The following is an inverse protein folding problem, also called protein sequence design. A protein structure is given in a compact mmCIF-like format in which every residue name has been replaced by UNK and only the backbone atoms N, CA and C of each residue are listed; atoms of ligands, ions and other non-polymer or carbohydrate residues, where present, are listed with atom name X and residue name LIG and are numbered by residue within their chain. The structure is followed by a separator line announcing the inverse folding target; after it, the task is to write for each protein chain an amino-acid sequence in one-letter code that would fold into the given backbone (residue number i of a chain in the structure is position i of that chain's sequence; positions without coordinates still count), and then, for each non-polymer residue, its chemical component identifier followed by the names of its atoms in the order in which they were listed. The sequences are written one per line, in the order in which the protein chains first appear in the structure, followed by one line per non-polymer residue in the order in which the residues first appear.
data_IF_664487892683
#
_entry.id   IF_664487892683
#
_cell.length_a   1.000
_cell.length_b   1.000
_cell.length_c   1.000
_cell.angle_alpha   90.00
_cell.angle_beta   90.00
_cell.angle_gamma   90.00
#
_symmetry.space_group_name_H-M   'P 1'
#
loop_
_entity.id
_entity.type
_entity.pdbx_description
1 polymer ?
#
# COMPACT_ATOMS: atom_id res chain seq x y z
N UNK A 1 92.51 -24.44 23.08
CA UNK A 1 91.23 -24.71 23.81
C UNK A 1 90.14 -24.27 23.19
N UNK A 2 89.55 -24.90 22.20
CA UNK A 2 88.36 -24.53 21.45
C UNK A 2 87.29 -23.77 21.95
N UNK A 3 86.75 -22.26 21.20
CA UNK A 3 85.73 -21.40 21.04
C UNK A 3 85.00 -21.46 19.99
N UNK A 4 83.99 -22.27 19.90
CA UNK A 4 83.67 -22.65 18.77
C UNK A 4 82.65 -21.39 18.06
N UNK A 5 82.74 -20.40 16.87
CA UNK A 5 81.71 -19.56 16.74
C UNK A 5 80.26 -20.35 16.29
N UNK A 6 79.12 -20.43 17.11
CA UNK A 6 77.81 -20.59 16.93
C UNK A 6 77.29 -19.15 15.95
N UNK A 7 77.10 -19.02 14.96
CA UNK A 7 75.92 -17.82 13.64
C UNK A 7 75.02 -18.67 14.21
N UNK A 8 73.98 -17.72 15.40
CA UNK A 8 72.56 -18.14 14.96
C UNK A 8 71.75 -16.84 14.33
N UNK A 9 71.42 -17.27 12.98
CA UNK A 9 70.51 -16.54 12.46
C UNK A 9 69.60 -15.97 12.83
N UNK A 10 70.23 -14.51 13.54
CA UNK A 10 68.78 -13.92 14.43
C UNK A 10 67.97 -12.81 13.33
N UNK A 11 66.73 -13.09 13.11
CA UNK A 11 65.79 -12.27 12.41
C UNK A 11 65.95 -11.49 13.42
N UNK A 12 66.47 -9.94 12.63
CA UNK A 12 66.25 -9.03 13.90
C UNK A 12 65.24 -8.70 14.55
N UNK A 13 64.76 -8.46 15.69
CA UNK A 13 64.18 -8.43 16.47
C UNK A 13 62.65 -6.72 15.84
N UNK A 14 63.67 -6.15 15.13
CA UNK A 14 62.40 -5.42 14.69
C UNK A 14 61.66 -5.45 13.29
N UNK A 15 62.28 -6.74 12.32
CA UNK A 15 61.63 -7.28 11.37
C UNK A 15 60.50 -8.21 11.93
N UNK A 16 60.48 -8.57 13.28
CA UNK A 16 59.22 -9.41 13.36
C UNK A 16 58.33 -8.15 14.25
N UNK A 17 58.94 -7.22 14.45
CA UNK A 17 58.06 -6.50 15.32
C UNK A 17 57.08 -5.64 14.20
N UNK A 18 57.99 -5.19 12.84
CA UNK A 18 57.15 -4.92 11.64
C UNK A 18 56.38 -5.83 11.38
N UNK A 19 56.49 -7.11 11.00
CA UNK A 19 55.65 -8.21 10.38
C UNK A 19 54.54 -8.45 11.16
N UNK A 20 54.21 -8.09 12.68
CA UNK A 20 53.18 -8.48 13.65
C UNK A 20 52.36 -6.95 13.31
N UNK A 21 52.98 -6.17 13.20
CA UNK A 21 51.90 -5.01 12.79
C UNK A 21 51.41 -4.77 11.57
N UNK A 22 52.13 -5.39 10.77
CA UNK A 22 51.45 -5.43 9.64
C UNK A 22 50.12 -6.43 9.63
N UNK A 23 50.19 -7.75 10.27
CA UNK A 23 49.77 -8.98 10.46
C UNK A 23 48.35 -8.25 10.87
N UNK A 24 49.07 -7.77 12.09
CA UNK A 24 47.58 -6.78 13.28
C UNK A 24 46.56 -5.57 12.61
N UNK A 25 47.19 -4.87 11.77
CA UNK A 25 46.25 -3.98 10.59
C UNK A 25 46.01 -4.84 9.68
N UNK A 26 46.49 -5.88 8.81
CA UNK A 26 45.48 -6.69 8.04
C UNK A 26 44.15 -7.41 8.81
N UNK A 27 44.60 -7.82 9.96
CA UNK A 27 43.72 -8.67 10.62
C UNK A 27 42.62 -7.55 10.85
N UNK A 28 42.66 -6.25 11.33
CA UNK A 28 42.15 -5.20 11.68
C UNK A 28 40.91 -4.71 10.21
N UNK A 29 41.60 -4.82 9.10
CA UNK A 29 41.34 -4.56 8.25
C UNK A 29 40.07 -5.72 7.07
N UNK A 30 40.41 -6.46 7.56
CA UNK A 30 39.43 -7.78 7.00
C UNK A 30 38.06 -7.81 7.80
N UNK A 31 38.48 -7.57 9.46
CA UNK A 31 37.56 -7.53 10.71
C UNK A 31 36.43 -6.38 10.20
N UNK A 32 37.20 -5.48 9.62
CA UNK A 32 36.35 -3.94 9.39
C UNK A 32 35.49 -4.46 7.89
N UNK A 33 36.25 -4.92 7.01
CA UNK A 33 34.83 -5.15 5.72
C UNK A 33 34.50 -6.25 5.99
N UNK A 34 34.62 -7.29 6.73
CA UNK A 34 33.33 -8.00 7.22
C UNK A 34 32.02 -7.72 7.94
N UNK A 35 32.40 -6.63 8.55
CA UNK A 35 31.36 -6.09 9.19
C UNK A 35 31.18 -4.83 8.49
N UNK A 36 31.21 -4.35 7.33
CA UNK A 36 30.84 -2.93 6.73
C UNK A 36 29.77 -4.04 5.60
N UNK A 37 30.42 -5.10 5.40
CA UNK A 37 29.61 -6.41 4.10
C UNK A 37 28.64 -6.55 4.71
N UNK A 38 28.34 -7.01 6.31
CA UNK A 38 27.36 -7.56 7.04
C UNK A 38 26.20 -6.36 6.95
N UNK A 39 26.51 -4.48 7.46
CA UNK A 39 25.74 -4.16 7.06
C UNK A 39 24.98 -3.45 6.32
N UNK A 40 25.47 -3.41 5.23
CA UNK A 40 25.11 -3.16 3.88
C UNK A 40 24.43 -4.41 2.81
N UNK A 41 24.57 -5.52 3.74
CA UNK A 41 23.80 -6.81 3.44
C UNK A 41 22.28 -6.63 3.98
N UNK A 42 22.36 -6.29 5.02
CA UNK A 42 21.06 -6.46 6.12
C UNK A 42 20.04 -5.16 5.57
N UNK A 43 20.91 -3.85 5.40
CA UNK A 43 19.74 -2.88 4.49
C UNK A 43 19.90 -2.93 3.08
N UNK A 44 20.33 -3.69 2.55
CA UNK A 44 20.19 -3.90 1.20
C UNK A 44 18.68 -4.92 0.72
N UNK A 45 18.90 -6.27 2.33
CA UNK A 45 17.59 -6.90 2.17
C UNK A 45 16.40 -6.30 2.67
N UNK A 46 16.83 -5.35 3.76
CA UNK A 46 15.35 -4.12 4.43
C UNK A 46 15.06 -3.42 2.95
N UNK A 47 15.77 -3.12 1.97
CA UNK A 47 15.26 -2.32 0.88
C UNK A 47 14.48 -3.24 -0.12
N UNK A 48 14.89 -4.65 -0.15
CA UNK A 48 14.36 -5.39 -1.27
C UNK A 48 12.69 -5.54 -0.37
N UNK A 49 13.14 -6.21 0.87
CA UNK A 49 11.80 -6.73 1.44
C UNK A 49 10.74 -5.42 1.14
N UNK A 50 10.94 -3.97 1.05
CA UNK A 50 10.00 -2.99 0.95
C UNK A 50 9.61 -3.27 -0.35
N UNK A 51 10.28 -3.06 -1.27
CA UNK A 51 10.13 -3.51 -2.80
C UNK A 51 9.48 -4.53 -3.08
N UNK A 52 9.44 -5.58 -3.00
CA UNK A 52 8.64 -6.78 -3.07
C UNK A 52 7.18 -6.38 -2.07
N UNK A 53 6.98 -5.95 -1.16
CA UNK A 53 5.83 -5.93 -0.82
C UNK A 53 4.95 -4.17 -1.38
N UNK A 54 5.67 -3.74 -1.93
CA UNK A 54 5.26 -2.60 -2.87
C UNK A 54 4.77 -3.35 -4.13
N UNK A 55 5.49 -3.95 -4.76
CA UNK A 55 5.61 -4.62 -6.10
C UNK A 55 4.28 -5.75 -5.97
N UNK A 56 4.25 -6.36 -4.95
CA UNK A 56 3.08 -7.22 -4.30
C UNK A 56 1.35 -6.58 -4.11
N UNK A 57 1.89 -4.75 -4.11
CA UNK A 57 0.39 -4.54 -3.58
C UNK A 57 0.67 -4.18 -2.37
N UNK A 58 0.84 -4.53 -1.58
CA UNK A 58 0.41 -4.76 -0.32
C UNK A 58 0.82 -3.90 0.98
N UNK A 59 -0.44 -2.79 0.39
CA UNK A 59 -0.31 -1.30 1.27
C UNK A 59 0.17 -1.23 2.79
N UNK A 60 -0.47 -2.53 3.41
CA UNK A 60 -0.48 -2.63 4.41
C UNK A 60 1.15 -2.78 5.02
N UNK A 61 1.37 -3.89 4.53
CA UNK A 61 3.09 -4.60 4.85
C UNK A 61 3.90 -3.38 4.15
N UNK A 62 3.79 -2.83 3.60
CA UNK A 62 4.96 -1.66 3.21
C UNK A 62 4.66 -0.86 4.24
N UNK A 63 3.76 0.04 4.77
CA UNK A 63 3.80 0.93 5.92
C UNK A 63 4.48 0.37 6.87
N UNK A 64 3.85 -0.57 7.57
CA UNK A 64 4.71 -1.91 8.39
C UNK A 64 6.01 -1.82 8.50
N UNK A 65 6.27 -1.92 7.16
CA UNK A 65 7.95 -2.78 7.04
C UNK A 65 8.92 -1.14 7.40
N UNK A 66 7.72 0.33 6.76
CA UNK A 66 9.20 1.57 6.88
C UNK A 66 9.44 2.10 8.01
N UNK A 67 9.03 1.05 8.93
CA UNK A 67 9.60 2.09 10.80
C UNK A 67 10.76 1.31 10.81
N UNK A 68 11.17 0.14 10.71
CA UNK A 68 12.43 -0.84 10.43
C UNK A 68 13.12 -0.38 9.36
N UNK A 69 12.89 -0.68 8.34
CA UNK A 69 13.52 -1.25 7.32
C UNK A 69 14.05 0.13 6.32
N UNK A 70 13.94 1.09 6.63
CA UNK A 70 14.10 2.45 5.95
C UNK A 70 15.88 2.98 6.51
N UNK A 71 15.98 3.18 7.64
CA UNK A 71 17.20 3.54 8.12
C UNK A 71 18.23 2.48 8.07
N UNK A 72 17.93 1.22 8.26
CA UNK A 72 18.94 0.21 7.53
C UNK A 72 19.09 0.28 6.01
N UNK A 73 18.55 0.63 5.33
CA UNK A 73 18.17 0.65 3.99
C UNK A 73 19.12 1.64 3.29
N UNK A 74 18.43 3.06 3.63
CA UNK A 74 19.56 4.53 2.95
C UNK A 74 20.95 4.25 3.65
N UNK A 75 21.14 3.75 5.25
CA UNK A 75 22.34 3.65 5.60
C UNK A 75 23.22 2.84 4.86
N UNK A 76 22.80 1.81 4.31
CA UNK A 76 23.66 1.07 3.35
C UNK A 76 24.27 1.40 2.26
N UNK A 77 23.80 2.66 1.32
CA UNK A 77 23.93 3.51 0.33
C UNK A 77 25.20 3.79 0.62
N UNK A 78 25.75 4.49 1.54
CA UNK A 78 27.16 5.34 1.76
C UNK A 78 28.08 4.18 1.95
N UNK A 79 28.42 3.09 2.58
CA UNK A 79 29.58 2.33 2.69
C UNK A 79 29.14 1.53 1.22
N UNK A 80 28.52 1.21 0.57
CA UNK A 80 28.36 1.11 -1.02
C UNK A 80 28.61 1.65 -1.80
N UNK A 81 28.58 3.00 -1.61
CA UNK A 81 29.45 4.31 -2.75
C UNK A 81 30.18 4.63 -2.32
N UNK A 82 31.09 4.35 -1.27
CA UNK A 82 32.34 4.43 -0.93
C UNK A 82 33.55 3.42 -1.31
N UNK A 83 32.53 2.07 -1.33
CA UNK A 83 33.66 0.79 -2.07
C UNK A 83 33.51 1.27 -3.86
N UNK A 84 32.10 1.71 -4.51
CA UNK A 84 32.24 1.97 -5.96
C UNK A 84 33.15 3.09 -6.25
N UNK A 85 33.34 3.87 -5.04
CA UNK A 85 34.19 5.15 -5.59
C UNK A 85 35.98 4.85 -5.53
N UNK A 86 36.07 4.10 -4.66
CA UNK A 86 37.26 4.01 -3.72
C UNK A 86 38.26 3.59 -4.84
N UNK A 87 37.79 2.25 -6.12
CA UNK A 87 38.38 1.55 -6.54
C UNK A 87 39.65 1.84 -7.39
N UNK A 88 40.13 1.01 -7.87
CA UNK A 88 41.32 1.33 -9.06
C UNK A 88 41.45 -0.17 -8.89
N UNK A 89 42.38 -0.03 -10.59
CA UNK A 89 41.64 -1.14 -10.96
C UNK A 89 42.37 -2.68 -11.50
N UNK A 90 41.41 -4.01 -11.21
CA UNK A 90 41.10 -4.55 -12.75
C UNK A 90 40.29 -5.68 -12.28
N UNK A 91 39.80 -6.04 -11.05
CA UNK A 91 38.87 -6.37 -11.09
C UNK A 91 37.96 -5.95 -9.79
N UNK A 92 36.39 -6.17 -9.94
CA UNK A 92 36.16 -6.30 -8.82
C UNK A 92 36.03 -6.89 -7.81
N UNK A 93 36.36 -6.63 -6.58
CA UNK A 93 36.63 -7.99 -5.50
C UNK A 93 35.35 -8.39 -5.21
N UNK A 94 35.17 -9.67 -4.82
CA UNK A 94 34.05 -10.72 -4.33
C UNK A 94 33.09 -9.64 -3.56
N UNK A 95 33.37 -9.17 -2.47
CA UNK A 95 32.48 -7.86 -1.86
C UNK A 95 32.15 -7.07 -2.86
N UNK A 96 32.58 -6.12 -3.82
CA UNK A 96 31.57 -5.28 -4.61
C UNK A 96 30.73 -6.25 -5.31
N UNK A 97 31.38 -7.02 -6.27
CA UNK A 97 30.45 -7.86 -7.07
C UNK A 97 29.53 -8.22 -6.23
N UNK A 98 29.41 -8.56 -5.03
CA UNK A 98 28.20 -8.82 -4.55
C UNK A 98 27.26 -7.76 -4.06
N UNK A 99 28.12 -6.62 -3.47
CA UNK A 99 26.66 -5.51 -3.67
C UNK A 99 26.48 -5.11 -4.68
N UNK A 100 27.15 -5.06 -5.71
CA UNK A 100 26.50 -4.57 -7.20
C UNK A 100 25.23 -5.52 -7.54
N UNK A 101 25.69 -6.28 -7.42
CA UNK A 101 24.53 -7.65 -7.19
C UNK A 101 23.33 -7.57 -6.77
N UNK A 102 23.85 -7.17 -5.31
CA UNK A 102 22.47 -6.71 -4.31
C UNK A 102 21.61 -5.46 -5.20
N UNK A 103 22.36 -4.28 -5.21
CA UNK A 103 21.91 -3.45 -5.68
C UNK A 103 21.21 -3.19 -7.12
N UNK A 104 21.80 -4.63 -8.15
CA UNK A 104 20.75 -4.59 -9.14
C UNK A 104 19.68 -4.97 -8.92
N UNK A 105 19.77 -6.06 -7.71
CA UNK A 105 18.63 -6.68 -7.43
C UNK A 105 17.24 -5.48 -6.66
N UNK A 106 17.78 -4.73 -6.06
CA UNK A 106 16.94 -3.62 -5.61
C UNK A 106 16.27 -2.64 -6.57
N UNK A 107 17.11 -2.39 -7.69
CA UNK A 107 16.79 -1.69 -9.01
C UNK A 107 16.10 -2.37 -10.28
N UNK A 108 16.47 -4.00 -10.33
CA UNK A 108 14.98 -4.53 -10.94
C UNK A 108 14.06 -4.63 -10.35
N UNK A 109 13.89 -4.47 -9.22
CA UNK A 109 12.15 -4.14 -8.27
C UNK A 109 11.74 -2.91 -8.61
N UNK A 110 12.78 -1.62 -8.58
CA UNK A 110 12.42 -0.48 -9.05
C UNK A 110 11.28 -0.04 -10.15
N UNK A 111 11.77 -1.32 -11.44
CA UNK A 111 11.09 -1.07 -12.89
C UNK A 111 9.86 -2.43 -12.75
N UNK A 112 9.25 -3.01 -12.34
CA UNK A 112 8.26 -3.84 -11.71
C UNK A 112 6.76 -2.66 -12.13
N UNK A 113 6.50 -1.57 -11.77
CA UNK A 113 5.20 -1.09 -11.43
C UNK A 113 4.68 -0.49 -12.14
N UNK A 114 5.45 0.03 -13.72
CA UNK A 114 5.25 0.77 -14.55
C UNK A 114 3.89 0.57 -14.82
N UNK A 115 3.22 -0.30 -15.53
CA UNK A 115 1.70 -0.31 -16.40
C UNK A 115 0.42 0.35 -15.55
N UNK A 116 0.27 -0.40 -14.45
CA UNK A 116 -0.75 0.61 -13.85
C UNK A 116 -0.79 1.61 -13.20
N UNK A 117 0.71 1.99 -12.30
CA UNK A 117 0.82 3.47 -11.97
C UNK A 117 0.55 4.42 -13.14
N UNK A 118 0.90 4.41 -14.08
CA UNK A 118 0.48 5.25 -15.40
C UNK A 118 -0.76 4.97 -15.82
N UNK A 119 -1.72 3.79 -15.36
CA UNK A 119 -2.81 3.96 -15.65
C UNK A 119 -3.52 5.02 -14.74
N UNK A 120 -3.33 4.95 -13.76
CA UNK A 120 -4.21 5.90 -12.32
C UNK A 120 -3.62 7.07 -12.83
N UNK A 121 -2.24 7.44 -13.12
CA UNK A 121 -1.38 8.46 -13.46
C UNK A 121 -2.20 9.23 -14.59
N UNK A 122 -2.78 8.42 -15.20
CA UNK A 122 -3.38 9.09 -16.79
C UNK A 122 -4.88 9.48 -16.18
N UNK A 123 -5.26 9.28 -15.22
CA UNK A 123 -6.72 10.09 -15.18
C UNK A 123 -6.90 11.31 -13.89
N UNK A 124 -5.66 11.47 -14.30
CA UNK A 124 -5.18 12.74 -12.41
C UNK A 124 -5.03 13.64 -14.13
N UNK A 125 -5.89 14.96 -13.73
CA UNK A 125 -5.54 16.03 -14.49
C UNK A 125 -4.60 17.22 -13.74
N UNK A 126 -3.22 16.62 -14.19
CA UNK A 126 -1.91 17.27 -13.29
C UNK A 126 -2.02 18.90 -13.70
N UNK A 127 -3.05 19.70 -14.39
CA UNK A 127 -2.95 21.15 -14.44
C UNK A 127 -3.81 21.59 -12.87
N UNK A 128 -4.38 20.37 -12.65
CA UNK A 128 -4.92 21.29 -10.90
C UNK A 128 -3.99 20.58 -10.06
N UNK A 129 -3.23 19.92 -10.09
CA UNK A 129 -2.23 19.48 -8.82
C UNK A 129 -1.48 20.44 -9.22
N UNK A 130 -0.50 20.69 -7.63
CA UNK A 130 0.58 21.41 -7.20
C UNK A 130 1.75 21.55 -7.98
N UNK A 131 1.71 20.40 -8.31
CA UNK A 131 3.06 19.52 -8.93
C UNK A 131 2.69 18.94 -9.70
N UNK A 132 3.65 19.43 -10.81
CA UNK A 132 4.06 18.95 -12.27
C UNK A 132 5.04 17.50 -11.85
N UNK A 133 4.16 16.38 -11.72
CA UNK A 133 4.45 14.99 -11.40
C UNK A 133 5.45 14.71 -12.40
N UNK A 134 4.70 14.45 -13.79
CA UNK A 134 5.48 13.91 -14.85
C UNK A 134 6.68 14.75 -15.28
N UNK A 135 6.71 15.80 -14.76
CA UNK A 135 8.51 16.28 -15.15
C UNK A 135 9.45 16.07 -14.32
N UNK A 136 8.73 15.71 -12.54
CA UNK A 136 9.27 15.32 -11.54
C UNK A 136 10.25 13.75 -11.71
N UNK A 137 8.85 12.59 -12.52
CA UNK A 137 9.00 10.98 -12.45
C UNK A 137 10.03 11.43 -14.06
N UNK A 138 10.02 12.07 -14.88
CA UNK A 138 11.18 12.36 -15.70
C UNK A 138 12.64 12.34 -15.43
N UNK A 139 12.39 13.09 -14.79
CA UNK A 139 13.88 13.95 -14.51
C UNK A 139 13.97 12.96 -13.12
N UNK A 140 13.33 12.05 -12.28
CA UNK A 140 14.03 11.11 -12.03
C UNK A 140 14.59 9.51 -12.07
N UNK A 141 13.54 9.49 -13.23
CA UNK A 141 14.15 8.03 -14.08
C UNK A 141 15.30 8.35 -15.13
N UNK A 142 15.46 9.34 -15.80
CA UNK A 142 16.31 10.04 -16.59
C UNK A 142 18.13 9.63 -15.19
N UNK A 143 17.61 10.20 -14.39
CA UNK A 143 19.12 10.16 -13.25
C UNK A 143 19.04 9.07 -12.86
N UNK A 144 18.09 8.42 -12.66
CA UNK A 144 18.10 7.14 -11.79
C UNK A 144 18.81 6.22 -12.93
N UNK A 145 18.75 6.07 -14.31
CA UNK A 145 19.42 5.38 -15.42
C UNK A 145 21.12 5.99 -15.38
N UNK A 146 21.51 7.47 -15.16
CA UNK A 146 22.83 7.69 -14.63
C UNK A 146 23.65 7.00 -13.97
N UNK A 147 23.04 7.29 -12.25
CA UNK A 147 22.91 6.39 -11.37
C UNK A 147 23.53 5.16 -11.38
N UNK A 148 22.31 4.62 -11.98
CA UNK A 148 22.71 2.76 -12.42
C UNK A 148 24.26 2.64 -13.02
N UNK A 149 24.47 3.27 -14.23
CA UNK A 149 25.82 3.57 -14.83
C UNK A 149 26.76 3.83 -14.12
N UNK A 150 26.71 4.54 -13.04
CA UNK A 150 27.79 4.81 -11.77
C UNK A 150 28.26 3.47 -11.70
N UNK A 151 27.20 2.90 -10.67
CA UNK A 151 27.84 1.69 -10.10
C UNK A 151 27.92 0.38 -11.01
N UNK A 152 27.37 0.42 -11.86
CA UNK A 152 27.24 -0.75 -12.64
C UNK A 152 28.93 -1.25 -13.25
N UNK A 153 29.53 0.08 -13.63
CA UNK A 153 30.68 0.04 -14.15
C UNK A 153 31.61 -0.61 -12.92
N UNK A 154 33.24 -0.97 -13.40
CA UNK A 154 34.20 -1.87 -12.76
C UNK A 154 34.96 -0.80 -12.17
N UNK A 155 34.63 0.56 -12.53
CA UNK A 155 35.54 1.80 -12.68
C UNK A 155 34.62 3.23 -12.91
N UNK A 156 33.65 3.79 -12.34
CA UNK A 156 33.11 4.94 -12.89
C UNK A 156 34.64 5.95 -13.11
N UNK A 157 34.97 6.38 -14.48
CA UNK A 157 35.32 7.46 -14.96
C UNK A 157 34.98 9.01 -14.52
N UNK A 158 36.45 9.39 -13.94
CA UNK A 158 36.24 11.09 -13.61
C UNK A 158 34.98 12.02 -14.52
N UNK A 159 35.20 11.42 -15.61
CA UNK A 159 34.47 12.04 -16.76
C UNK A 159 32.80 11.25 -16.24
N UNK A 160 32.39 10.37 -16.09
CA UNK A 160 31.08 9.81 -15.99
C UNK A 160 30.82 10.36 -14.70
N UNK A 161 31.75 10.74 -13.24
CA UNK A 161 30.92 11.44 -12.13
C UNK A 161 30.75 12.92 -12.36
N UNK A 162 31.72 13.08 -13.26
CA UNK A 162 31.30 14.98 -13.66
C UNK A 162 29.98 14.95 -14.19
N UNK A 163 29.93 14.32 -15.48
CA UNK A 163 28.61 14.24 -16.02
C UNK A 163 27.30 13.79 -14.99
N UNK A 164 27.40 12.69 -14.14
CA UNK A 164 26.17 12.50 -13.19
C UNK A 164 26.18 14.03 -12.23
N UNK A 165 27.10 14.25 -11.62
CA UNK A 165 27.09 15.71 -11.02
C UNK A 165 26.42 17.35 -11.83
N UNK A 166 26.52 17.26 -13.05
CA UNK A 166 26.35 18.08 -13.88
C UNK A 166 24.74 17.62 -14.29
N UNK A 167 24.15 16.59 -14.13
CA UNK A 167 23.15 16.05 -15.11
C UNK A 167 21.87 16.48 -13.53
N UNK A 168 22.68 15.85 -12.30
CA UNK A 168 22.07 16.15 -10.62
C UNK A 168 21.84 17.81 -10.78
N UNK A 169 22.70 18.57 -11.45
CA UNK A 169 22.20 20.20 -10.35
C UNK A 169 21.61 20.51 -12.15
N UNK A 170 21.34 20.07 -13.24
CA UNK A 170 20.21 20.49 -14.43
C UNK A 170 19.09 20.06 -14.51
N UNK A 171 19.16 18.79 -14.66
CA UNK A 171 17.88 17.77 -15.07
C UNK A 171 17.30 17.06 -13.73
N UNK A 172 17.95 17.10 -12.52
CA UNK A 172 17.42 16.33 -11.34
C UNK A 172 16.23 17.19 -10.67
N UNK A 173 16.70 18.65 -10.56
CA UNK A 173 16.24 19.81 -10.20
C UNK A 173 15.38 19.90 -8.64
N UNK A 174 15.72 19.38 -7.74
CA UNK A 174 15.56 19.09 -6.57
C UNK A 174 13.81 18.13 -6.20
N UNK A 175 13.96 16.98 -7.36
CA UNK A 175 12.97 16.44 -7.68
C UNK A 175 12.47 15.86 -6.18
N UNK A 176 13.34 14.80 -5.80
CA UNK A 176 13.00 14.28 -4.27
C UNK A 176 12.23 15.09 -3.50
N UNK A 177 12.69 16.52 -3.10
CA UNK A 177 11.98 17.21 -2.10
C UNK A 177 10.92 17.93 -2.83
N UNK A 178 10.66 18.23 -3.82
CA UNK A 178 9.50 18.83 -4.70
C UNK A 178 8.24 17.57 -4.39
N UNK A 179 8.83 16.17 -4.61
CA UNK A 179 7.79 15.37 -4.68
C UNK A 179 7.18 14.33 -2.76
N UNK A 180 8.67 14.65 -2.37
CA UNK A 180 7.86 14.35 -0.51
C UNK A 180 6.95 15.87 -0.68
N UNK A 181 7.33 16.94 -0.80
CA UNK A 181 6.44 18.09 -0.89
C UNK A 181 4.80 18.14 -1.85
N UNK A 182 5.19 17.58 -2.32
CA UNK A 182 3.85 16.96 -3.22
C UNK A 182 2.81 16.29 -2.69
N UNK A 183 3.44 15.12 -1.69
CA UNK A 183 2.58 14.42 -0.77
C UNK A 183 2.41 14.61 0.81
N UNK A 184 3.59 15.79 1.40
CA UNK A 184 3.36 16.39 2.77
C UNK A 184 2.49 17.44 2.75
N UNK A 185 2.59 18.29 1.84
CA UNK A 185 1.96 20.03 2.24
C UNK A 185 0.37 19.40 1.70
N UNK A 186 -0.23 20.03 2.87
CA UNK A 186 -1.73 19.91 2.99
C UNK A 186 -2.22 21.86 2.70
N UNK A 187 -1.22 22.76 2.55
CA UNK A 187 -1.43 24.21 2.78
C UNK A 187 -0.83 24.75 1.60
N UNK A 188 -1.77 24.91 0.30
CA UNK A 188 -1.78 25.96 -0.60
C UNK A 188 -2.91 26.54 -1.02
N UNK A 189 -3.21 27.75 -0.95
CA UNK A 189 -4.62 28.56 -0.97
C UNK A 189 -5.21 28.24 -2.57
N UNK A 190 -4.43 27.62 -3.52
CA UNK A 190 -4.48 27.06 -4.94
C UNK A 190 -4.46 26.03 -5.49
N UNK A 191 -3.80 25.24 -4.66
CA UNK A 191 -3.40 23.88 -5.29
C UNK A 191 -4.02 22.52 -4.14
N UNK A 192 -4.57 21.92 -4.76
CA UNK A 192 -4.55 20.61 -4.07
C UNK A 192 -3.43 19.58 -3.97
N UNK A 193 -3.07 19.38 -2.76
CA UNK A 193 -2.42 18.60 -2.79
C UNK A 193 -2.40 16.85 -3.24
N UNK A 194 -1.08 16.32 -3.37
CA UNK A 194 -1.40 14.88 -4.13
C UNK A 194 -2.55 13.92 -3.63
N UNK A 195 -2.53 14.16 -2.42
CA UNK A 195 -3.78 13.07 -1.68
C UNK A 195 -5.22 13.27 -2.07
N UNK A 196 -5.28 14.59 -1.92
CA UNK A 196 -6.67 15.00 -2.21
C UNK A 196 -7.04 14.92 -3.89
N UNK A 197 -5.83 15.52 -4.64
CA UNK A 197 -5.78 14.89 -5.83
C UNK A 197 -6.06 13.30 -6.18
N UNK A 198 -5.83 12.38 -6.11
CA UNK A 198 -5.87 11.01 -6.08
C UNK A 198 -6.93 10.31 -5.73
N UNK A 199 -7.47 10.89 -4.60
CA UNK A 199 -9.04 10.52 -4.39
C UNK A 199 -9.90 11.24 -4.94
N UNK A 200 -9.87 12.49 -5.19
CA UNK A 200 -10.68 12.68 -6.18
C UNK A 200 -10.73 11.64 -7.75
N UNK A 201 -9.71 11.67 -8.21
CA UNK A 201 -10.10 10.84 -9.70
C UNK A 201 -9.52 9.61 -9.76
N UNK A 202 -8.95 8.81 -8.61
CA UNK A 202 -10.18 7.78 -8.51
C UNK A 202 -11.44 7.67 -7.87
N UNK A 203 -11.90 8.38 -7.89
CA UNK A 203 -13.39 8.37 -7.14
C UNK A 203 -13.33 7.70 -6.07
N UNK A 204 -12.67 7.92 -4.95
CA UNK A 204 -12.11 7.23 -3.36
C UNK A 204 -12.75 5.59 -4.02
N UNK A 205 -11.76 4.81 -5.14
CA UNK A 205 -11.40 3.39 -4.87
C UNK A 205 -10.02 3.60 -4.03
N UNK A 206 -10.18 2.63 -3.07
CA UNK A 206 -9.43 2.58 -2.05
C UNK A 206 -8.04 2.01 -2.39
N UNK A 207 -8.71 0.81 -3.41
CA UNK A 207 -7.36 -0.14 -4.42
C UNK A 207 -6.33 0.79 -5.08
N UNK A 208 -7.02 1.69 -6.10
CA UNK A 208 -6.41 2.20 -6.93
C UNK A 208 -5.78 3.40 -6.55
N UNK A 209 -5.65 4.14 -5.01
CA UNK A 209 -6.16 5.02 -4.28
C UNK A 209 -4.13 4.16 -3.75
N UNK A 210 -4.19 3.26 -3.32
CA UNK A 210 -3.30 2.75 -2.62
C UNK A 210 -1.95 2.14 -3.62
N UNK A 211 -2.94 1.86 -4.98
CA UNK A 211 -1.37 1.62 -5.90
C UNK A 211 -0.94 2.72 -6.12
N UNK A 212 -1.65 3.74 -6.35
CA UNK A 212 -1.12 5.44 -6.88
C UNK A 212 0.12 5.70 -5.58
N UNK A 213 -0.76 5.71 -4.34
CA UNK A 213 0.53 5.75 -3.29
C UNK A 213 1.73 5.10 -3.22
N UNK A 214 1.56 3.75 -3.59
CA UNK A 214 2.85 3.03 -3.39
C UNK A 214 3.69 3.12 -4.86
N UNK A 215 3.34 3.36 -5.86
CA UNK A 215 4.33 4.18 -7.31
C UNK A 215 5.08 5.34 -7.00
N UNK A 216 3.77 6.07 -5.96
CA UNK A 216 4.73 7.37 -5.84
C UNK A 216 5.84 7.22 -4.58
N UNK A 217 6.03 6.21 -3.17
CA UNK A 217 6.87 6.05 -2.72
C UNK A 217 7.80 5.70 -3.21
N UNK A 218 7.79 3.68 -4.41
CA UNK A 218 8.52 3.70 -5.48
C UNK A 218 9.10 4.67 -5.37
N UNK A 219 8.84 5.77 -6.23
CA UNK A 219 9.35 7.19 -7.02
C UNK A 219 10.29 7.98 -6.25
N UNK A 220 9.87 8.19 -5.36
CA UNK A 220 10.37 8.51 -3.72
C UNK A 220 11.63 7.96 -3.12
N UNK A 221 11.80 6.93 -3.45
CA UNK A 221 13.04 6.17 -2.83
C UNK A 221 13.65 6.04 -3.74
N UNK A 222 13.77 6.06 -4.94
CA UNK A 222 14.74 6.08 -6.63
C UNK A 222 15.18 7.73 -6.12
N UNK A 223 14.47 8.40 -5.87
CA UNK A 223 14.86 9.68 -5.85
C UNK A 223 15.67 10.08 -4.88
N UNK A 224 15.55 10.08 -3.41
CA UNK A 224 16.34 9.52 -2.25
C UNK A 224 17.69 8.94 -3.16
N UNK A 225 17.84 7.72 -3.43
CA UNK A 225 19.17 7.11 -3.58
C UNK A 225 20.02 8.22 -4.41
N UNK A 226 19.14 8.61 -5.70
CA UNK A 226 19.97 9.24 -6.28
C UNK A 226 20.87 10.52 -5.75
N UNK A 227 19.52 11.41 -4.50
CA UNK A 227 20.34 12.41 -3.92
C UNK A 227 21.22 12.38 -3.14
N UNK A 228 21.24 10.97 -2.53
CA UNK A 228 22.47 10.39 -1.45
C UNK A 228 23.52 10.37 -2.29
N UNK A 229 23.28 8.87 -3.45
CA UNK A 229 24.93 9.39 -4.29
C UNK A 229 24.95 10.66 -5.05
N UNK A 230 24.82 11.58 -5.11
CA UNK A 230 25.24 12.79 -5.43
C UNK A 230 26.11 13.29 -4.62
N UNK A 231 25.72 13.73 -3.23
CA UNK A 231 26.82 14.07 -2.22
C UNK A 231 27.70 12.94 -2.05
N UNK A 232 27.66 11.56 -2.37
CA UNK A 232 28.91 10.78 -2.07
C UNK A 232 29.91 11.06 -3.38
N UNK A 233 29.54 11.21 -4.57
CA UNK A 233 29.98 11.24 -5.93
C UNK A 233 30.69 12.88 -5.51
N UNK A 234 30.03 13.69 -5.00
CA UNK A 234 30.61 15.20 -5.10
C UNK A 234 31.55 15.30 -3.83
N UNK A 235 32.00 14.08 -2.95
CA UNK A 235 33.08 14.17 -1.75
C UNK A 235 32.11 15.02 -0.49
N UNK A 236 30.99 15.07 -0.89
CA UNK A 236 30.40 15.69 0.77
C UNK A 236 29.78 14.41 1.23
N UNK A 237 30.79 13.51 1.89
CA UNK A 237 30.09 12.74 2.51
C UNK A 237 28.98 12.72 4.07
N UNK A 238 29.82 13.61 5.01
CA UNK A 238 29.10 14.29 5.79
C UNK A 238 28.01 14.24 5.98
N UNK A 239 27.60 15.20 4.16
CA UNK A 239 26.12 16.05 4.30
C UNK A 239 25.81 14.88 3.64
N UNK A 240 26.33 14.14 2.96
CA UNK A 240 25.44 12.13 2.61
C UNK A 240 24.83 11.65 3.84
N UNK A 241 25.29 11.82 4.78
CA UNK A 241 24.98 11.34 6.31
C UNK A 241 23.81 12.38 6.62
N UNK A 242 23.94 13.24 6.97
CA UNK A 242 23.19 14.37 7.45
C UNK A 242 21.98 14.40 6.83
N UNK A 243 21.77 13.80 5.72
CA UNK A 243 20.96 14.01 4.40
C UNK A 243 19.70 12.63 4.72
N UNK A 244 20.96 11.44 4.83
CA UNK A 244 20.22 9.87 5.19
C UNK A 244 19.53 10.19 6.15
N UNK A 245 19.76 10.68 7.55
CA UNK A 245 18.90 10.78 8.46
C UNK A 245 17.85 11.69 8.37
N UNK A 246 17.96 12.75 7.39
CA UNK A 246 16.85 13.65 6.85
C UNK A 246 15.60 12.82 6.11
N UNK A 247 16.21 11.99 5.49
CA UNK A 247 15.12 11.11 4.47
C UNK A 247 14.59 10.67 5.40
N UNK A 248 15.43 9.50 6.14
CA UNK A 248 14.62 8.77 7.09
C UNK A 248 13.33 9.68 7.78
N UNK A 249 13.91 10.64 8.28
CA UNK A 249 12.63 11.44 9.35
C UNK A 249 11.05 11.52 8.09
N UNK A 250 11.78 12.03 6.95
CA UNK A 250 10.86 12.58 5.92
C UNK A 250 9.85 11.43 5.27
N UNK A 251 10.72 10.21 5.18
CA UNK A 251 9.99 9.05 4.70
C UNK A 251 9.06 8.73 6.02
N UNK A 252 9.38 8.77 7.09
CA UNK A 252 7.91 8.63 8.49
C UNK A 252 7.11 9.58 8.37
N UNK A 253 7.38 10.57 7.73
CA UNK A 253 6.34 11.83 7.55
C UNK A 253 5.24 10.76 6.59
N UNK A 254 6.25 10.92 5.43
CA UNK A 254 5.23 10.38 3.97
C UNK A 254 4.50 9.20 4.13
N UNK A 255 4.59 8.38 5.30
CA UNK A 255 3.77 7.05 5.73
C UNK A 255 2.71 7.94 6.38
N UNK A 256 2.72 8.48 7.54
CA UNK A 256 1.81 8.86 8.32
C UNK A 256 0.78 9.51 7.76
N UNK A 257 1.27 10.64 6.08
CA UNK A 257 0.37 11.28 5.17
C UNK A 257 -0.32 10.32 4.76
N UNK A 258 0.32 8.89 4.21
CA UNK A 258 -0.59 7.69 3.16
C UNK A 258 -1.64 7.09 4.56
N UNK A 259 -1.16 6.73 5.32
CA UNK A 259 -2.48 6.61 6.22
C UNK A 259 -3.48 7.36 6.54
N UNK A 260 -3.14 8.46 6.60
CA UNK A 260 -4.37 9.85 6.85
C UNK A 260 -5.28 10.05 5.25
N UNK A 261 -4.54 9.23 4.23
CA UNK A 261 -5.21 9.52 2.91
C UNK A 261 -6.08 8.09 2.74
N UNK A 262 -5.12 6.98 3.02
CA UNK A 262 -6.31 5.75 2.60
C UNK A 262 -7.23 5.54 4.29
N UNK A 263 -6.59 6.25 5.11
CA UNK A 263 -8.03 6.34 6.72
C UNK A 263 -9.09 7.54 5.78
N UNK A 264 -8.83 8.79 5.16
CA UNK A 264 -9.74 9.32 4.40
C UNK A 264 -10.66 8.74 3.29
N UNK A 265 -10.01 8.14 2.65
CA UNK A 265 -10.50 7.15 1.33
C UNK A 265 -11.90 6.09 2.27
N UNK A 266 -11.30 5.28 3.24
CA UNK A 266 -12.06 4.34 4.04
C UNK A 266 -13.25 5.10 4.80
N UNK A 267 -13.53 6.55 4.54
CA UNK A 267 -14.48 7.15 5.60
C UNK A 267 -15.60 7.76 4.98
N UNK A 268 -15.00 8.01 3.45
CA UNK A 268 -15.77 8.68 2.59
C UNK A 268 -17.05 7.51 1.72
N UNK A 269 -16.74 6.30 2.11
CA UNK A 269 -17.02 5.10 1.67
C UNK A 269 -19.23 5.09 1.02
N UNK A 270 -19.57 5.84 2.21
CA UNK A 270 -20.42 6.15 2.23
C UNK A 270 -21.17 7.35 1.15
N UNK A 271 -20.66 8.08 1.09
CA UNK A 271 -21.03 9.87 0.28
C UNK A 271 -20.85 9.11 -1.30
N UNK A 272 -19.24 7.99 -1.25
CA UNK A 272 -18.94 7.82 -2.83
C UNK A 272 -19.55 6.60 -2.99
N UNK A 273 -20.46 5.50 -2.46
CA UNK A 273 -21.09 4.66 -2.61
C UNK A 273 -22.51 4.71 -3.15
N UNK A 274 -22.90 6.19 -2.69
CA UNK A 274 -24.33 6.62 -3.23
C UNK A 274 -24.26 7.06 -4.47
N UNK A 275 -23.36 7.74 -4.63
CA UNK A 275 -22.89 7.99 -6.31
C UNK A 275 -22.60 6.98 -7.33
N UNK A 276 -21.98 6.09 -6.64
CA UNK A 276 -21.44 4.95 -7.77
C UNK A 276 -23.11 4.03 -7.97
N UNK A 277 -23.54 3.63 -7.00
CA UNK A 277 -24.83 3.35 -6.91
C UNK A 277 -26.20 3.95 -7.97
N UNK A 278 -25.81 5.26 -7.96
CA UNK A 278 -26.71 5.90 -8.40
C UNK A 278 -26.62 5.73 -9.95
N UNK A 279 -24.99 5.68 -10.15
CA UNK A 279 -24.44 5.63 -11.83
C UNK A 279 -24.18 4.30 -12.29
N UNK A 280 -24.31 3.10 -11.48
CA UNK A 280 -24.53 2.09 -11.89
C UNK A 280 -25.63 1.94 -12.21
N UNK A 281 -27.06 2.19 -11.72
CA UNK A 281 -28.82 2.11 -11.81
C UNK A 281 -28.91 2.96 -13.29
N UNK A 282 -28.22 4.19 -13.11
CA UNK A 282 -28.86 4.93 -14.83
C UNK A 282 -28.08 3.74 -15.70
N UNK A 283 -27.28 3.32 -15.93
CA UNK A 283 -26.57 2.36 -16.62
C UNK A 283 -26.84 1.10 -17.11
N UNK A 284 -28.40 0.54 -16.75
CA UNK A 284 -28.48 -0.78 -16.02
C UNK A 284 -29.91 -0.47 -16.51
N UNK A 285 -30.56 0.22 -16.70
CA UNK A 285 -32.06 0.29 -17.58
C UNK A 285 -32.22 -1.20 -18.37
N UNK A 286 -33.71 -1.90 -17.97
CA UNK A 286 -34.08 -3.02 -18.41
C UNK A 286 -33.62 -3.93 -18.02
N UNK A 287 -32.50 -4.52 -17.49
CA UNK A 287 -32.10 -5.65 -16.79
C UNK A 287 -33.19 -6.21 -15.86
N UNK A 288 -33.42 -7.32 -15.30
CA UNK A 288 -34.08 -8.28 -14.62
C UNK A 288 -33.65 -8.00 -13.17
N UNK A 289 -33.81 -7.89 -12.23
CA UNK A 289 -33.97 -7.84 -10.90
C UNK A 289 -32.52 -8.77 -10.06
N UNK A 290 -33.07 -10.45 -10.73
CA UNK A 290 -31.76 -11.05 -10.65
C UNK A 290 -30.36 -10.52 -11.19
N UNK A 291 -30.34 -10.05 -12.32
CA UNK A 291 -28.75 -9.52 -12.60
C UNK A 291 -28.60 -8.51 -12.05
N UNK A 292 -29.59 -7.72 -12.11
CA UNK A 292 -29.00 -6.14 -11.24
C UNK A 292 -28.79 -5.81 -10.32
N UNK A 293 -28.94 -6.87 -8.99
CA UNK A 293 -29.06 -7.24 -7.97
C UNK A 293 -27.09 -7.68 -7.88
N UNK A 294 -26.85 -8.89 -8.67
CA UNK A 294 -25.78 -9.76 -8.74
C UNK A 294 -24.60 -8.20 -9.20
N UNK A 295 -25.11 -7.82 -10.37
CA UNK A 295 -23.80 -7.02 -11.17
C UNK A 295 -24.01 -5.55 -9.45
N UNK A 296 -24.22 -5.47 -9.09
CA UNK A 296 -24.33 -4.19 -8.10
C UNK A 296 -23.64 -4.80 -7.34
N UNK A 297 -23.67 -6.08 -6.12
CA UNK A 297 -23.03 -6.44 -5.50
C UNK A 297 -21.69 -6.83 -5.75
N UNK A 298 -21.69 -7.52 -7.03
CA UNK A 298 -20.17 -7.56 -7.38
C UNK A 298 -19.39 -5.86 -7.69
N UNK A 299 -20.06 -5.00 -8.25
CA UNK A 299 -19.59 -3.58 -8.45
C UNK A 299 -19.26 -3.20 -6.53
N UNK A 300 -19.73 -3.46 -5.40
CA UNK A 300 -19.85 -2.68 -4.29
C UNK A 300 -18.46 -3.46 -4.06
N UNK A 301 -18.98 -5.16 -3.87
CA UNK A 301 -17.74 -5.95 -3.03
C UNK A 301 -16.53 -5.42 -3.18
N UNK A 302 -16.46 -5.54 -5.21
CA UNK A 302 -15.07 -5.32 -5.82
C UNK A 302 -14.55 -4.06 -5.07
N UNK A 303 -15.13 -3.05 -4.94
CA UNK A 303 -14.23 -1.19 -4.91
C UNK A 303 -14.08 -1.09 -3.49
N UNK A 304 -15.40 -1.97 -2.88
CA UNK A 304 -14.77 -1.24 -1.52
C UNK A 304 -15.11 -2.75 -0.45
N UNK A 305 -14.14 -3.36 -1.03
CA UNK A 305 -13.60 -4.87 -0.19
C UNK A 305 -13.28 -5.04 1.23
N UNK A 306 -13.09 -3.73 1.73
CA UNK A 306 -13.11 -3.55 3.00
C UNK A 306 -14.01 -3.87 3.79
N UNK A 307 -15.51 -3.74 3.15
CA UNK A 307 -17.20 -3.96 4.04
C UNK A 307 -17.61 -5.25 2.80
N UNK A 308 -18.93 -5.87 3.77
CA UNK A 308 -19.47 -6.44 3.55
C UNK A 308 -20.68 -6.16 3.19
N UNK A 309 -21.43 -6.33 2.16
CA UNK A 309 -22.14 -5.85 1.43
C UNK A 309 -23.62 -6.94 1.40
N UNK A 310 -25.05 -5.74 1.74
CA UNK A 310 -26.26 -6.45 0.76
C UNK A 310 -27.34 -6.01 -0.12
N UNK A 311 -27.35 -6.61 -0.72
CA UNK A 311 -27.79 -6.24 -1.88
C UNK A 311 -28.81 -6.39 -2.39
N UNK A 312 -30.30 -6.25 -2.69
CA UNK A 312 -31.43 -6.27 -2.58
C UNK A 312 -32.27 -5.48 -3.55
N UNK A 313 -32.77 -5.68 -4.45
CA UNK A 313 -33.84 -4.90 -5.70
C UNK A 313 -35.31 -5.93 -5.49
N UNK A 314 -36.88 -5.28 -5.71
CA UNK A 314 -37.89 -5.69 -5.33
C UNK A 314 -38.58 -4.64 -6.26
N UNK A 315 -39.77 -5.35 -6.44
CA UNK A 315 -40.94 -4.62 -7.49
C UNK A 315 -41.82 -3.33 -6.67
N UNK A 316 -42.21 -2.54 -6.67
CA UNK A 316 -43.19 -1.26 -6.19
C UNK A 316 -44.51 -2.21 -5.53
N UNK A 317 -44.93 -2.99 -5.83
CA UNK A 317 -46.01 -3.82 -5.13
C UNK A 317 -45.97 -4.54 -4.18
N UNK A 318 -44.37 -4.74 -3.88
CA UNK A 318 -44.34 -6.05 -2.84
C UNK A 318 -43.80 -5.75 -1.11
N UNK A 319 -43.62 -4.41 -1.20
CA UNK A 319 -42.63 -3.84 0.01
C UNK A 319 -42.56 -2.55 0.37
N UNK A 320 -42.71 -1.82 1.52
CA UNK A 320 -42.91 -0.37 1.94
C UNK A 320 -41.94 -0.14 3.09
N UNK A 321 -41.17 -1.19 4.13
CA UNK A 321 -40.32 -0.34 4.84
C UNK A 321 -38.60 -1.49 4.36
N UNK A 322 -37.69 -0.66 4.85
CA UNK A 322 -36.12 -1.27 4.62
C UNK A 322 -35.46 -0.88 5.57
N UNK A 323 -34.92 -1.30 7.21
CA UNK A 323 -34.09 -0.73 7.77
C UNK A 323 -32.75 -1.27 7.21
N UNK A 324 -31.63 -0.40 7.34
CA UNK A 324 -30.08 -0.46 6.68
C UNK A 324 -29.40 -0.08 7.05
N UNK A 325 -28.08 -0.62 7.76
CA UNK A 325 -26.92 0.33 7.90
C UNK A 325 -25.90 0.34 6.75
N UNK A 326 -24.80 1.42 6.80
CA UNK A 326 -24.50 2.29 6.14
C UNK A 326 -24.54 1.93 4.36
N UNK A 327 -25.88 1.88 4.26
CA UNK A 327 -25.74 1.69 2.49
C UNK A 327 -27.13 2.88 2.19
N UNK A 328 -27.24 2.52 0.94
CA UNK A 328 -28.36 3.40 0.10
C UNK A 328 -29.96 2.38 -0.12
N UNK A 329 -30.92 3.70 -0.25
CA UNK A 329 -32.12 3.29 -0.47
C UNK A 329 -32.51 4.59 -1.91
N UNK A 330 -32.83 3.59 -2.99
CA UNK A 330 -33.29 3.96 -4.19
C UNK A 330 -34.90 3.42 -4.71
N UNK A 331 -35.50 4.18 -4.34
CA UNK A 331 -37.32 4.14 -4.69
C UNK A 331 -37.60 4.28 -6.39
N UNK A 332 -38.23 3.54 -6.88
CA UNK A 332 -39.03 4.02 -7.94
C UNK A 332 -37.85 4.57 -9.05
N UNK A 333 -36.94 3.77 -9.00
CA UNK A 333 -35.87 3.96 -10.03
C UNK A 333 -35.99 2.71 -11.42
N UNK A 334 -36.65 2.69 -12.24
CA UNK A 334 -36.89 2.27 -13.55
C UNK A 334 -37.43 0.90 -12.89
N UNK A 335 -38.76 1.22 -12.41
CA UNK A 335 -39.88 0.03 -11.88
C UNK A 335 -39.66 -0.91 -10.82
N UNK A 336 -38.20 -0.42 -10.07
CA UNK A 336 -37.90 -1.46 -9.24
C UNK A 336 -37.26 -0.42 -7.89
N UNK A 337 -37.48 -1.29 -6.47
CA UNK A 337 -36.45 -0.35 -5.59
C UNK A 337 -35.42 -1.38 -5.32
N UNK A 338 -34.20 -0.66 -5.00
CA UNK A 338 -33.03 -0.91 -4.82
C UNK A 338 -32.72 -0.60 -3.77
N UNK A 339 -32.19 -1.18 -3.04
CA UNK A 339 -31.79 -1.32 -1.46
C UNK A 339 -30.21 -1.69 -0.73
N UNK A 340 -29.51 -1.46 -0.47
CA UNK A 340 -27.68 -1.69 -0.15
C UNK A 340 -28.08 -1.22 1.12
N UNK A 341 -26.99 -1.91 2.10
CA UNK A 341 -26.48 -2.06 3.08
C UNK A 341 -25.40 -2.53 3.19
N UNK A 342 -24.40 -2.33 4.00
CA UNK A 342 -22.73 -2.37 4.81
C UNK A 342 -22.40 -2.17 5.93
N UNK A 343 -21.99 -3.33 6.12
CA UNK A 343 -21.19 -3.06 7.29
C UNK A 343 -19.44 -3.45 7.45
N UNK A 344 -18.69 -2.51 8.13
CA UNK A 344 -17.21 -3.00 8.19
C UNK A 344 -16.77 -4.93 8.30
N UNK A 345 -15.87 -5.29 7.25
CA UNK A 345 -15.98 -6.98 7.29
C UNK A 345 -15.37 -7.09 9.20
N UNK A 346 -14.97 -6.84 9.39
CA UNK A 346 -14.35 -7.24 10.74
C UNK A 346 -15.67 -6.87 11.87
N UNK A 347 -16.34 -5.94 11.54
CA UNK A 347 -17.80 -5.55 12.79
C UNK A 347 -19.10 -6.96 12.13
N UNK A 348 -19.03 -7.28 10.64
CA UNK A 348 -19.90 -8.79 10.26
C UNK A 348 -19.58 -9.88 11.27
N UNK A 349 -17.90 -10.32 11.17
CA UNK A 349 -17.78 -11.51 11.37
C UNK A 349 -18.67 -11.22 13.51
N UNK A 350 -18.28 -10.53 14.09
CA UNK A 350 -18.85 -10.56 14.92
C UNK A 350 -20.73 -10.07 15.47
N UNK A 351 -21.27 -9.46 14.48
CA UNK A 351 -22.39 -9.34 14.35
C UNK A 351 -22.85 -10.10 14.05
N UNK A 352 -22.84 -11.02 12.92
CA UNK A 352 -22.70 -12.52 12.68
C UNK A 352 -22.94 -13.40 14.11
N UNK A 353 -21.80 -13.55 14.54
CA UNK A 353 -21.86 -14.27 15.93
C UNK A 353 -22.96 -13.84 17.05
N UNK A 354 -23.16 -12.61 17.45
CA UNK A 354 -24.31 -12.04 18.19
C UNK A 354 -25.53 -12.51 18.03
N UNK A 355 -25.93 -12.03 16.37
CA UNK A 355 -26.75 -12.18 15.58
C UNK A 355 -27.48 -13.91 15.95
N UNK A 356 -26.77 -14.66 15.23
CA UNK A 356 -26.44 -16.01 15.90
C UNK A 356 -26.96 -16.41 17.44
N UNK A 357 -26.45 -15.96 18.05
CA UNK A 357 -26.47 -16.09 19.45
C UNK A 357 -28.10 -15.62 19.89
N UNK A 358 -28.13 -14.44 19.19
CA UNK A 358 -29.80 -13.81 19.59
C UNK A 358 -30.84 -14.25 18.50
N UNK A 359 -30.26 -14.82 17.88
CA UNK A 359 -31.67 -15.95 17.06
C UNK A 359 -31.85 -17.28 17.50
N UNK A 360 -30.88 -17.98 18.34
CA UNK A 360 -30.56 -19.11 19.27
C UNK A 360 -31.25 -19.00 20.40
N UNK A 361 -30.75 -17.60 20.43
CA UNK A 361 -31.64 -17.13 22.19
C UNK A 361 -33.65 -16.91 22.28
N UNK A 362 -33.60 -16.74 20.48
CA UNK A 362 -35.52 -16.43 20.59
C UNK A 362 -36.11 -18.10 20.63
N UNK A 363 -35.29 -19.05 20.85
CA UNK A 363 -35.49 -20.39 20.60
C UNK A 363 -36.64 -21.25 19.68
N UNK A 364 -37.46 -21.96 19.83
CA UNK A 364 -38.74 -22.19 18.98
C UNK A 364 -39.82 -20.95 18.75
N UNK A 365 -39.71 -19.76 19.10
CA UNK A 365 -40.87 -18.65 19.38
C UNK A 365 -41.04 -18.38 17.85
N UNK A 366 -39.87 -18.25 17.13
CA UNK A 366 -39.97 -18.04 15.90
C UNK A 366 -41.57 -18.59 14.84
N UNK A 367 -42.58 -19.29 15.38
CA UNK A 367 -43.14 -19.89 14.88
C UNK A 367 -44.76 -20.09 16.20
N UNK A 368 -46.04 -19.68 15.78
CA UNK A 368 -47.42 -20.46 16.32
C UNK A 368 -47.85 -21.40 15.42
N UNK A 369 -48.01 -22.53 16.24
CA UNK A 369 -48.75 -23.64 15.99
C UNK A 369 -50.20 -23.38 15.55
N UNK A 370 -50.48 -23.09 14.30
CA UNK A 370 -51.75 -22.78 14.36
C UNK A 370 -52.84 -24.13 14.38
N UNK A 371 -53.86 -24.39 14.42
CA UNK A 371 -54.66 -25.92 15.15
C UNK A 371 -54.68 -27.00 13.92
N UNK A 372 -54.44 -26.49 12.89
CA UNK A 372 -53.93 -27.57 11.57
C UNK A 372 -52.28 -28.15 11.86
N UNK A 373 -51.70 -27.61 12.96
CA UNK A 373 -50.14 -28.36 12.85
C UNK A 373 -49.20 -27.17 11.97
N UNK A 374 -49.63 -26.49 11.14
CA UNK A 374 -48.54 -25.59 10.07
C UNK A 374 -47.77 -24.47 10.94
N UNK A 375 -46.50 -24.62 11.12
CA UNK A 375 -45.78 -23.68 11.75
C UNK A 375 -46.29 -21.82 10.54
N UNK A 376 -46.46 -21.04 11.61
CA UNK A 376 -46.55 -19.71 11.52
C UNK A 376 -45.74 -18.32 12.25
N UNK A 377 -44.72 -17.85 11.29
CA UNK A 377 -43.80 -17.07 12.15
C UNK A 377 -44.89 -16.02 13.17
N UNK A 378 -44.66 -16.01 14.24
CA UNK A 378 -44.54 -14.49 15.19
C UNK A 378 -44.58 -13.68 14.17
N UNK A 379 -45.19 -12.55 15.00
CA UNK A 379 -45.24 -11.14 13.97
C UNK A 379 -43.58 -10.84 14.26
N UNK A 380 -43.57 -10.78 13.02
CA UNK A 380 -42.08 -10.46 12.92
C UNK A 380 -41.58 -9.18 13.10
N UNK A 381 -42.58 -7.78 13.34
CA UNK A 381 -42.81 -6.86 13.81
C UNK A 381 -41.54 -7.17 15.27
N UNK A 382 -41.71 -8.39 16.54
CA UNK A 382 -41.24 -8.07 17.55
C UNK A 382 -39.85 -8.67 17.31
N UNK A 383 -39.42 -9.24 16.42
CA UNK A 383 -38.43 -9.90 16.11
C UNK A 383 -37.71 -8.65 15.76
N UNK A 384 -38.36 -8.22 15.00
CA UNK A 384 -37.56 -7.07 14.19
C UNK A 384 -36.97 -5.76 15.20
N UNK A 385 -38.13 -5.31 16.61
CA UNK A 385 -38.11 -4.19 17.22
C UNK A 385 -36.97 -5.00 18.25
N UNK A 386 -36.30 -6.16 18.66
CA UNK A 386 -35.87 -6.69 19.11
C UNK A 386 -34.04 -6.79 18.81
N UNK A 387 -34.33 -6.90 17.56
CA UNK A 387 -32.85 -6.80 16.55
C UNK A 387 -32.14 -5.25 16.20
N UNK A 388 -33.33 -4.64 15.89
CA UNK A 388 -33.48 -2.97 15.96
C UNK A 388 -32.85 -2.02 17.36
N UNK A 389 -33.20 -2.82 18.31
CA UNK A 389 -32.84 -2.46 19.45
C UNK A 389 -31.71 -2.73 20.08
N UNK A 390 -31.20 -3.94 19.49
CA UNK A 390 -29.54 -4.41 19.84
C UNK A 390 -28.60 -3.67 18.97
N UNK A 391 -28.51 -2.47 18.73
CA UNK A 391 -27.68 -1.67 17.80
C UNK A 391 -26.80 -2.53 16.67
N UNK A 392 -27.09 -4.25 16.18
CA UNK A 392 -26.31 -4.46 15.83
C UNK A 392 -26.71 -4.65 14.32
N UNK A 393 -25.63 -3.89 13.44
CA UNK A 393 -25.85 -3.33 12.27
C UNK A 393 -26.04 -4.07 10.70
N UNK A 394 -25.94 -5.21 11.28
CA UNK A 394 -25.89 -6.63 10.43
C UNK A 394 -27.21 -6.72 9.54
N UNK A 395 -28.11 -6.44 9.39
CA UNK A 395 -29.35 -6.93 8.90
C UNK A 395 -30.19 -5.64 8.17
N UNK A 396 -30.77 -6.15 6.97
CA UNK A 396 -31.91 -5.48 5.81
C UNK A 396 -33.14 -6.56 6.28
N UNK A 397 -34.10 -5.39 6.62
CA UNK A 397 -35.74 -6.12 6.79
C UNK A 397 -36.71 -5.49 5.54
N UNK A 398 -37.30 -6.50 5.25
CA UNK A 398 -38.23 -5.73 3.95
C UNK A 398 -38.98 -6.70 4.33
N UNK A 399 -40.74 -5.49 4.76
CA UNK A 399 -41.60 -5.77 5.18
C UNK A 399 -42.73 -5.76 3.55
N UNK A 400 -43.15 -6.92 3.77
CA UNK A 400 -44.05 -7.28 2.46
C UNK A 400 -45.45 -6.56 2.66
N UNK A 401 -46.27 -6.27 1.66
CA UNK A 401 -47.68 -5.91 2.00
C UNK A 401 -48.79 -6.59 2.54
N UNK A 402 -48.51 -7.89 2.47
CA UNK A 402 -49.63 -8.84 3.72
C UNK A 402 -49.13 -9.36 4.91
N UNK A 403 -48.12 -8.33 5.10
CA UNK A 403 -47.32 -8.84 6.59
C UNK A 403 -45.99 -9.41 6.51
N UNK A 404 -45.51 -10.39 5.58
CA UNK A 404 -44.71 -11.29 5.84
C UNK A 404 -43.26 -10.13 5.84
N UNK A 405 -41.99 -10.86 6.20
CA UNK A 405 -40.81 -9.98 6.62
C UNK A 405 -39.70 -11.18 5.60
N UNK A 406 -38.66 -10.05 5.41
CA UNK A 406 -37.80 -10.64 4.96
C UNK A 406 -35.94 -10.00 5.96
N UNK A 407 -35.08 -10.90 5.94
CA UNK A 407 -34.32 -10.71 6.75
C UNK A 407 -32.99 -10.92 5.94
N UNK A 408 -31.95 -9.87 5.47
CA UNK A 408 -30.64 -10.31 4.71
C UNK A 408 -29.32 -10.45 5.81
N UNK A 409 -28.64 -10.85 5.72
CA UNK A 409 -27.49 -10.72 5.86
C UNK A 409 -26.01 -10.56 5.16
N UNK A 410 -25.57 -9.09 5.69
CA UNK A 410 -24.22 -8.95 4.90
C UNK A 410 -23.26 -9.83 4.64
N UNK A 411 -22.93 -9.91 3.29
CA UNK A 411 -22.25 -11.02 2.34
C UNK A 411 -23.48 -11.65 1.48
N UNK A 412 -24.14 -11.58 1.35
CA UNK A 412 -25.54 -12.14 0.35
C UNK A 412 -26.22 -11.31 -0.59
N UNK A 413 -26.60 -11.39 -1.65
CA UNK A 413 -27.38 -10.99 -2.22
C UNK A 413 -28.86 -11.57 -2.61
N UNK A 414 -30.14 -10.54 -3.11
CA UNK A 414 -31.18 -11.53 -3.18
C UNK A 414 -31.99 -10.59 -4.22
N UNK A 415 -32.96 -11.48 -4.79
CA UNK A 415 -33.85 -10.68 -5.72
C UNK A 415 -35.16 -11.00 -5.48
N UNK A 416 -36.07 -10.30 -5.35
CA UNK A 416 -37.67 -10.44 -4.75
C UNK A 416 -38.74 -10.62 -5.88
N UNK A 417 -39.24 -10.83 -6.89
CA UNK A 417 -39.87 -10.76 -7.98
C UNK A 417 -41.01 -11.34 -7.58
N UNK A 418 -42.33 -11.22 -8.35
CA UNK A 418 -43.45 -11.78 -7.54
C UNK A 418 -43.14 -12.96 -7.60
N UNK A 419 -43.67 -13.62 -6.67
CA UNK A 419 -44.17 -14.69 -5.55
C UNK A 419 -43.17 -15.81 -5.85
N UNK A 420 -42.67 -15.64 -4.39
CA UNK A 420 -41.68 -16.84 -4.13
C UNK A 420 -41.72 -16.63 -2.78
N UNK A 421 -41.74 -17.93 -1.52
CA UNK A 421 -41.95 -17.87 -0.54
C UNK A 421 -40.71 -17.95 0.30
N UNK A 422 -39.44 -18.45 -0.59
CA UNK A 422 -38.12 -18.97 0.48
C UNK A 422 -37.20 -17.99 0.06
N UNK A 423 -36.85 -17.06 1.00
CA UNK A 423 -35.33 -17.37 1.62
C UNK A 423 -35.64 -17.31 3.27
N UNK A 424 -35.97 -18.78 3.68
CA UNK A 424 -35.43 -19.15 5.09
C UNK A 424 -33.73 -18.57 4.77
N UNK A 425 -33.63 -17.68 6.07
CA UNK A 425 -32.28 -17.48 6.66
C UNK A 425 -31.85 -19.16 7.18
N UNK A 426 -31.28 -19.72 7.12
CA UNK A 426 -30.68 -20.49 8.16
C UNK A 426 -28.92 -20.64 7.84
N UNK A 427 -28.14 -20.90 8.76
CA UNK A 427 -27.28 -20.74 8.81
C UNK A 427 -26.16 -21.59 7.89
#
# INVERSE_FOLDING_TARGET
MNLSQRRYGGVSLTVLLQTVIVLALLQQSEGIQAAEKEYVDKGFAAGKEILDYINNKDFAKTLTKLTGAIAPFLGALGPFLGFVLAFIPSQDSAELAYMKKMMGQIDNRFNVIDNRFNDIERLIDWTKVAVNFGQIEQNINAMHSQYITLYSTNQPSENAKQLFIINYNSVYQLSALKLYQAITQTHGTFQENLGKSVMRYTANDRKKTQEFLLGTLRLLLQAVEIEIAYYYVSGFEKLAETNTELWNTRIQEVKRNFEAIDKAVKNKYLDQSAKDIKEFSANKYGQSNERFVKDGYDMLKQKYYWRDWFVVAYNLKTASTANMCGGQRMFDKDGRHFVTSSVESNHSKKGRATLKKRLDSLGSYAYTKNWVGKKSARDTSEVFDKIDKSGTCSLVVLKKNNGAWWIGLPDRYAHVDNGYQDLLLFA
#
